data_IF_007481916906
#
_entry.id   IF_007481916906
#
_cell.length_a   1.000
_cell.length_b   1.000
_cell.length_c   1.000
_cell.angle_alpha   90.00
_cell.angle_beta   90.00
_cell.angle_gamma   90.00
#
_symmetry.space_group_name_H-M   'P 1'
#
loop_
_entity.id
_entity.type
_entity.pdbx_description
1 polymer ?
#
# COMPACT_ATOMS: atom_id res chain seq x y z
N UNK A 1 -12.17 -31.33 2.48
CA UNK A 1 -13.52 -30.91 1.69
C UNK A 1 -13.42 -29.49 1.12
N UNK A 2 -12.66 -29.35 0.09
CA UNK A 2 -11.91 -28.04 0.14
C UNK A 2 -12.81 -27.45 -1.29
N UNK A 3 -14.29 -27.12 -0.76
CA UNK A 3 -14.71 -26.23 -1.80
C UNK A 3 -15.60 -25.02 -1.32
N UNK A 4 -14.94 -24.57 -2.98
CA UNK A 4 -15.58 -23.30 -2.74
C UNK A 4 -14.61 -21.64 -2.37
N UNK A 5 -13.90 -21.67 -2.27
CA UNK A 5 -13.29 -19.99 -2.16
C UNK A 5 -12.91 -19.83 -3.37
N UNK A 6 -12.29 -20.38 -4.33
CA UNK A 6 -12.22 -20.07 -5.86
C UNK A 6 -13.38 -19.66 -6.38
N UNK A 7 -14.40 -20.27 -6.48
CA UNK A 7 -15.77 -20.29 -7.69
C UNK A 7 -16.46 -18.88 -6.64
N UNK A 8 -16.02 -18.50 -5.73
CA UNK A 8 -16.97 -17.26 -4.97
C UNK A 8 -16.56 -16.10 -5.17
N UNK A 9 -15.21 -16.00 -6.06
CA UNK A 9 -14.74 -14.74 -6.96
C UNK A 9 -14.64 -14.54 -8.25
N UNK A 10 -15.19 -15.51 -9.12
CA UNK A 10 -15.51 -15.24 -10.68
C UNK A 10 -16.82 -14.51 -10.45
N UNK A 11 -17.51 -14.51 -9.63
CA UNK A 11 -19.25 -13.69 -9.99
C UNK A 11 -18.57 -12.61 -9.32
N UNK A 12 -17.74 -11.76 -8.32
CA UNK A 12 -17.64 -10.62 -7.63
C UNK A 12 -17.41 -9.86 -8.39
N UNK A 13 -17.90 -8.55 -9.10
CA UNK A 13 -17.22 -7.41 -9.58
C UNK A 13 -16.78 -6.68 -8.52
N UNK A 14 -15.13 -6.26 -9.13
CA UNK A 14 -14.28 -5.36 -8.07
C UNK A 14 -13.72 -4.01 -9.02
N UNK A 15 -14.55 -3.87 -10.22
CA UNK A 15 -13.96 -2.87 -11.13
C UNK A 15 -14.23 -1.40 -10.52
N UNK A 16 -15.15 -1.25 -9.24
CA UNK A 16 -15.49 0.41 -8.58
C UNK A 16 -14.45 -0.13 -7.70
N UNK A 17 -14.04 -0.59 -7.18
CA UNK A 17 -12.88 -0.91 -6.38
C UNK A 17 -11.23 -0.75 -6.99
N UNK A 18 -11.40 -0.87 -8.38
CA UNK A 18 -9.83 -0.59 -9.23
C UNK A 18 -10.08 0.22 -9.38
N UNK A 19 -10.90 0.99 -10.34
CA UNK A 19 -11.77 2.50 -10.30
C UNK A 19 -11.35 3.25 -9.16
N UNK A 20 -11.43 2.87 -7.80
CA UNK A 20 -11.41 4.11 -6.87
C UNK A 20 -9.60 3.88 -6.45
N UNK A 21 -9.52 3.16 -6.75
CA UNK A 21 -7.79 2.94 -6.18
C UNK A 21 -6.99 3.53 -7.46
N UNK A 22 -7.11 3.86 -8.29
CA UNK A 22 -6.44 4.65 -9.67
C UNK A 22 -6.81 5.99 -9.25
N UNK A 23 -8.26 6.59 -9.32
CA UNK A 23 -8.15 7.96 -8.52
C UNK A 23 -7.64 7.98 -7.71
N UNK A 24 -7.49 7.35 -6.85
CA UNK A 24 -6.44 7.93 -5.73
C UNK A 24 -5.16 7.80 -5.44
N UNK A 25 -4.48 7.18 -6.76
CA UNK A 25 -3.28 7.38 -7.48
C UNK A 25 -3.32 8.78 -8.29
N UNK A 26 -4.46 9.26 -8.82
CA UNK A 26 -4.42 10.48 -9.58
C UNK A 26 -4.71 11.38 -8.84
N UNK A 27 -5.18 11.14 -7.54
CA UNK A 27 -5.66 12.46 -6.79
C UNK A 27 -4.29 12.53 -6.49
N UNK A 28 -2.83 12.14 -5.89
CA UNK A 28 -2.24 12.31 -5.46
C UNK A 28 -0.79 12.08 -6.24
N UNK A 29 -1.21 12.34 -7.36
CA UNK A 29 -0.33 12.61 -8.26
C UNK A 29 0.88 11.59 -8.22
N UNK A 30 0.74 10.03 -7.88
CA UNK A 30 1.54 9.04 -7.56
C UNK A 30 2.42 8.69 -8.66
N UNK A 31 1.79 8.46 -9.91
CA UNK A 31 2.75 8.20 -11.56
C UNK A 31 2.08 9.03 -12.67
N UNK A 32 3.01 9.29 -13.44
CA UNK A 32 3.25 9.65 -14.61
C UNK A 32 3.15 8.60 -16.10
N UNK A 33 2.37 8.80 -16.89
CA UNK A 33 2.17 7.80 -18.19
C UNK A 33 3.35 8.37 -18.87
N UNK A 34 4.29 7.24 -19.44
CA UNK A 34 5.14 7.60 -20.43
C UNK A 34 5.27 6.49 -21.60
N UNK A 35 5.35 7.11 -22.50
CA UNK A 35 5.93 6.01 -23.80
C UNK A 35 7.11 4.65 -23.54
N UNK A 36 6.74 3.69 -23.73
CA UNK A 36 7.44 2.32 -23.58
C UNK A 36 8.89 2.94 -25.00
N UNK A 37 9.88 2.74 -24.38
CA UNK A 37 10.92 2.87 -24.86
C UNK A 37 11.81 1.64 -24.59
N UNK A 38 11.38 0.99 -24.20
CA UNK A 38 12.34 -0.17 -23.39
C UNK A 38 12.78 -0.16 -22.63
N UNK A 39 12.20 0.43 -21.72
CA UNK A 39 12.76 0.84 -20.25
C UNK A 39 12.23 -0.56 -19.53
N UNK A 40 13.59 -0.69 -18.41
CA UNK A 40 12.98 -1.94 -17.28
C UNK A 40 12.18 -1.78 -16.61
N UNK A 41 11.08 -2.75 -16.60
CA UNK A 41 9.83 -2.20 -16.37
C UNK A 41 9.05 -3.02 -15.47
N UNK A 42 8.65 -3.06 -14.16
CA UNK A 42 8.50 -3.98 -13.01
C UNK A 42 6.97 -4.63 -13.53
N UNK A 43 6.36 -5.97 -13.22
CA UNK A 43 4.94 -6.14 -13.95
C UNK A 43 4.40 -5.83 -12.48
N UNK A 44 3.07 -5.52 -12.57
CA UNK A 44 2.23 -5.61 -11.40
C UNK A 44 0.70 -6.60 -11.28
N UNK A 45 0.62 -6.72 -10.20
CA UNK A 45 -0.23 -7.50 -10.21
C UNK A 45 -1.58 -6.93 -9.17
N UNK A 46 -2.94 -7.35 -9.36
CA UNK A 46 -4.20 -7.01 -8.70
C UNK A 46 -4.44 -7.85 -7.43
N UNK A 47 -4.63 -7.46 -6.46
CA UNK A 47 -4.84 -8.12 -5.16
C UNK A 47 -6.66 -7.60 -4.95
N UNK A 48 -6.94 -8.18 -5.21
CA UNK A 48 -9.02 -8.94 -4.06
C UNK A 48 -8.53 -9.11 -2.74
N UNK A 49 -9.78 -8.12 -2.32
CA UNK A 49 -9.78 -8.69 -0.81
C UNK A 49 -11.29 -8.06 -0.48
N UNK A 50 -12.18 -9.14 0.04
CA UNK A 50 -13.20 -8.75 0.74
C UNK A 50 -13.22 -8.81 2.38
N UNK A 51 -13.55 -7.16 2.90
CA UNK A 51 -13.32 -6.99 3.90
C UNK A 51 -14.69 -6.84 4.70
N UNK A 52 -15.00 -7.60 5.60
CA UNK A 52 -16.18 -7.39 6.67
C UNK A 52 -16.09 -6.60 7.58
N UNK A 53 -16.61 -5.17 7.80
CA UNK A 53 -16.62 -3.91 8.99
C UNK A 53 -17.83 -3.76 9.20
N UNK A 54 -18.52 -3.92 10.37
CA UNK A 54 -19.56 -3.40 10.92
C UNK A 54 -20.88 -4.56 10.14
N UNK A 55 -20.71 -5.39 10.02
CA UNK A 55 -21.41 -6.41 9.20
C UNK A 55 -21.76 -5.87 7.64
N UNK A 56 -21.25 -5.07 7.17
CA UNK A 56 -21.28 -4.75 5.78
C UNK A 56 -20.04 -5.42 5.06
N UNK A 57 -19.95 -5.95 3.82
CA UNK A 57 -19.09 -6.45 2.94
C UNK A 57 -18.46 -5.74 2.35
N UNK A 58 -17.30 -5.03 2.08
CA UNK A 58 -16.33 -4.15 1.58
C UNK A 58 -15.58 -4.31 0.29
N UNK A 59 -15.60 -4.46 -0.74
CA UNK A 59 -14.29 -5.02 -1.88
C UNK A 59 -13.70 -3.98 -1.67
N UNK A 60 -12.06 -4.02 -1.68
CA UNK A 60 -10.99 -3.71 -1.82
C UNK A 60 -10.08 -3.83 -2.57
N UNK A 61 -9.80 -3.57 -3.84
CA UNK A 61 -8.71 -3.82 -4.79
C UNK A 61 -7.48 -2.92 -4.84
N UNK A 62 -5.95 -3.78 -4.82
CA UNK A 62 -4.80 -3.13 -4.71
C UNK A 62 -4.38 -3.13 -5.50
N UNK A 63 -3.67 -2.43 -6.54
CA UNK A 63 -2.13 -2.16 -7.37
C UNK A 63 -0.92 -2.22 -7.29
N UNK A 64 -0.31 -4.12 -6.96
CA UNK A 64 0.93 -4.06 -6.46
C UNK A 64 2.06 -4.51 -7.36
N UNK A 65 2.97 -3.50 -7.82
CA UNK A 65 4.54 -3.66 -8.40
C UNK A 65 4.73 -5.56 -7.43
N UNK A 66 5.88 -5.95 -8.46
CA UNK A 66 6.32 -7.29 -8.33
C UNK A 66 7.61 -6.72 -7.87
N UNK A 67 7.62 -6.01 -6.56
CA UNK A 67 9.24 -5.91 -5.87
C UNK A 67 10.28 -6.94 -5.83
N UNK A 68 10.06 -8.08 -6.01
CA UNK A 68 11.29 -9.41 -6.31
C UNK A 68 11.88 -9.08 -7.76
N UNK A 69 11.23 -8.19 -8.80
CA UNK A 69 11.57 -7.96 -9.97
C UNK A 69 12.83 -6.57 -10.06
N UNK A 70 12.44 -5.58 -8.91
CA UNK A 70 12.97 -4.89 -8.83
C UNK A 70 14.64 -4.78 -8.65
N UNK A 71 15.50 -4.68 -9.76
CA UNK A 71 17.16 -4.95 -9.68
C UNK A 71 18.03 -4.28 -9.06
N UNK A 72 17.38 -3.06 -8.38
CA UNK A 72 17.67 -2.09 -7.18
C UNK A 72 17.55 -2.96 -5.85
N UNK A 73 17.42 -4.05 -5.55
CA UNK A 73 16.42 -4.73 -4.11
C UNK A 73 17.90 -4.50 -3.20
N UNK A 74 18.96 -4.32 -3.34
CA UNK A 74 19.85 -4.39 -2.42
C UNK A 74 20.42 -2.89 -2.08
N UNK A 75 20.16 -2.12 -2.73
CA UNK A 75 20.32 -0.31 -2.75
C UNK A 75 19.40 -0.07 -1.78
N UNK A 76 18.18 -0.76 -1.47
CA UNK A 76 16.98 -0.03 -0.68
C UNK A 76 16.96 -0.39 0.69
N UNK A 77 17.06 0.24 1.70
CA UNK A 77 16.65 0.12 2.45
C UNK A 77 15.58 -0.70 3.08
N UNK A 78 15.24 -1.76 3.49
CA UNK A 78 14.48 -2.91 3.58
C UNK A 78 13.30 -2.50 5.15
N UNK A 79 14.01 -1.34 5.30
CA UNK A 79 13.76 -0.70 6.96
C UNK A 79 12.30 0.16 6.53
N UNK A 80 10.93 0.13 6.55
CA UNK A 80 10.10 1.44 6.66
C UNK A 80 10.54 2.25 7.96
N UNK A 81 10.57 3.40 8.32
CA UNK A 81 11.01 4.49 8.83
C UNK A 81 9.89 4.31 10.36
N UNK A 82 9.95 3.03 10.70
CA UNK A 82 9.00 2.67 12.02
C UNK A 82 10.16 2.85 13.49
N UNK A 83 9.49 4.35 14.13
CA UNK A 83 10.10 3.82 15.61
C UNK A 83 10.47 2.80 16.11
N UNK A 84 11.73 3.03 16.62
CA UNK A 84 12.20 1.83 17.44
C UNK A 84 11.43 1.35 18.77
N UNK A 85 11.28 -0.34 19.24
CA UNK A 85 9.99 -0.29 20.27
C UNK A 85 10.44 0.62 21.31
N UNK A 86 12.11 0.80 21.14
CA UNK A 86 12.85 1.25 22.38
C UNK A 86 12.36 2.67 22.74
N UNK A 87 12.41 3.31 21.60
CA UNK A 87 12.09 4.93 21.49
C UNK A 87 10.40 4.92 21.54
N UNK A 88 9.46 4.16 21.60
CA UNK A 88 8.29 3.94 21.60
C UNK A 88 7.80 3.95 23.37
N UNK A 89 8.89 2.90 23.85
CA UNK A 89 8.87 2.87 25.55
C UNK A 89 9.37 3.99 25.84
N UNK A 90 9.90 4.52 25.77
CA UNK A 90 10.97 5.70 26.52
C UNK A 90 9.84 7.26 26.58
N UNK A 91 8.96 6.75 25.13
CA UNK A 91 8.28 8.24 24.77
C UNK A 91 6.76 8.04 26.03
N UNK A 92 5.90 6.62 26.02
CA UNK A 92 5.38 6.30 27.11
C UNK A 92 5.23 6.26 28.42
N UNK A 93 7.49 5.92 28.69
CA UNK A 93 7.29 6.30 29.96
C UNK A 93 7.23 7.89 30.44
N UNK A 94 7.77 8.90 29.72
CA UNK A 94 7.55 10.09 29.91
C UNK A 94 6.18 10.23 30.03
N UNK A 95 5.44 10.21 29.24
CA UNK A 95 4.31 10.70 29.00
C UNK A 95 3.30 10.41 30.74
N UNK A 96 3.99 8.93 31.05
CA UNK A 96 2.97 8.47 32.29
C UNK A 96 3.97 9.20 33.55
N UNK A 97 5.04 9.52 33.49
CA UNK A 97 5.83 10.16 34.58
C UNK A 97 5.10 11.27 34.53
N UNK A 98 4.52 12.17 33.76
CA UNK A 98 4.38 13.97 33.46
C UNK A 98 2.41 13.47 33.47
N UNK A 99 1.85 12.74 33.46
CA UNK A 99 0.35 12.41 33.75
C UNK A 99 -0.02 13.25 32.40
N UNK A 100 0.75 12.93 31.41
CA UNK A 100 0.13 13.93 29.80
C UNK A 100 -1.04 12.84 29.32
N UNK A 101 -2.21 13.66 28.68
CA UNK A 101 -2.96 12.17 27.78
C UNK A 101 -2.30 12.11 26.55
N UNK A 102 -2.56 11.04 25.72
CA UNK A 102 -1.61 10.50 24.42
C UNK A 102 -3.28 10.51 23.66
N UNK A 103 -3.43 11.23 22.38
CA UNK A 103 -4.21 11.17 21.27
C UNK A 103 -2.99 10.49 20.22
N UNK A 104 -3.56 9.63 19.13
CA UNK A 104 -2.77 9.14 18.21
C UNK A 104 -4.05 9.23 16.29
N UNK A 105 -3.10 9.93 16.42
CA UNK A 105 -4.29 9.91 14.47
C UNK A 105 -3.58 9.42 13.51
N UNK A 106 -4.65 8.42 13.06
CA UNK A 106 -4.33 7.68 11.94
C UNK A 106 -3.85 8.61 10.65
N UNK A 107 -2.83 8.63 9.63
CA UNK A 107 -2.94 9.53 8.61
C UNK A 107 -2.82 8.81 7.81
N UNK A 108 -4.20 9.10 6.76
CA UNK A 108 -5.09 8.04 6.01
C UNK A 108 -3.97 8.70 4.95
N UNK A 109 -3.54 7.65 3.82
CA UNK A 109 -2.30 7.93 2.71
C UNK A 109 -1.41 8.55 2.87
N UNK A 110 -0.55 8.18 4.09
CA UNK A 110 0.71 8.78 4.67
C UNK A 110 1.74 8.00 3.80
N UNK A 111 1.83 7.09 3.20
CA UNK A 111 2.79 6.12 2.24
C UNK A 111 2.83 7.20 0.66
N UNK A 112 1.76 7.49 0.36
CA UNK A 112 1.91 8.50 -0.86
C UNK A 112 2.40 9.98 -0.74
N UNK A 113 2.19 10.39 1.06
CA UNK A 113 2.71 11.97 1.03
C UNK A 113 3.76 11.64 1.38
N UNK A 114 4.67 10.74 0.99
CA UNK A 114 6.05 10.64 1.39
C UNK A 114 7.68 11.80 0.81
N UNK A 115 8.23 11.34 0.84
CA UNK A 115 9.13 12.10 0.08
C UNK A 115 9.44 11.68 -1.40
N UNK A 116 9.98 12.98 -2.37
CA UNK A 116 9.59 11.90 -3.68
C UNK A 116 10.73 11.15 -3.71
N UNK A 117 10.54 9.78 -4.33
CA UNK A 117 11.42 8.97 -4.64
C UNK A 117 12.61 9.56 -5.65
N UNK A 118 13.55 8.99 -4.95
CA UNK A 118 15.24 9.53 -6.13
C UNK A 118 14.74 8.79 -7.01
N UNK A 119 14.57 7.52 -7.06
CA UNK A 119 15.01 6.70 -8.29
C UNK A 119 13.82 6.61 -9.09
N UNK A 120 14.17 6.33 -10.95
CA UNK A 120 13.09 5.87 -11.12
C UNK A 120 12.59 4.82 -11.36
N UNK A 121 10.95 4.33 -11.27
CA UNK A 121 10.40 2.88 -11.46
C UNK A 121 9.37 2.78 -12.29
N UNK A 122 9.80 2.14 -13.50
CA UNK A 122 8.74 2.13 -14.51
C UNK A 122 7.43 0.62 -14.18
N UNK A 123 6.45 0.91 -14.34
CA UNK A 123 5.76 -0.18 -13.90
C UNK A 123 5.15 -0.75 -15.23
N UNK A 124 4.75 -2.14 -15.58
CA UNK A 124 3.92 -2.42 -16.86
C UNK A 124 2.53 -3.20 -16.13
N UNK A 125 1.50 -2.65 -16.87
CA UNK A 125 0.24 -2.72 -16.46
C UNK A 125 0.49 -4.16 -17.68
N UNK A 126 0.06 -5.18 -16.93
CA UNK A 126 -0.37 -6.18 -18.02
C UNK A 126 -1.99 -6.35 -18.70
#
# INVERSE_FOLDING_TARGET
MTLNEDVLLSDIDFTEAREAELDNWRKHNVYEEVEDNGQNCISTRWVYTMKELENEFHRKARLVAKGFEEDSLDEIPKNSPTCEKQSLRLILSIIASKRWSINSVDIKTAFLQGEKMQREVYLKTS
#
